data_IF_594672022498
#
_entry.id   IF_594672022498
#
_cell.length_a   1.000
_cell.length_b   1.000
_cell.length_c   1.000
_cell.angle_alpha   90.00
_cell.angle_beta   90.00
_cell.angle_gamma   90.00
#
_symmetry.space_group_name_H-M   'P 1'
#
loop_
_entity.id
_entity.type
_entity.pdbx_description
1 polymer ?
#
# COMPACT_ATOMS: atom_id res chain seq x y z
N UNK A 1 -8.62 -6.89 -12.95
CA UNK A 1 -9.91 -6.61 -11.92
C UNK A 1 -9.74 -5.45 -11.11
N UNK A 2 -10.71 -4.54 -10.69
CA UNK A 2 -10.62 -3.60 -9.46
C UNK A 2 -11.44 -4.14 -8.26
N UNK A 3 -10.18 -4.06 -7.30
CA UNK A 3 -10.69 -4.21 -6.24
C UNK A 3 -10.44 -3.05 -4.62
N UNK A 4 -11.31 -3.07 -3.69
CA UNK A 4 -11.05 -1.78 -2.94
C UNK A 4 -11.26 -2.51 -1.80
N UNK A 5 -10.37 -2.50 -1.08
CA UNK A 5 -10.27 -2.61 0.61
C UNK A 5 -10.18 -1.33 1.43
N UNK A 6 -10.53 -1.22 2.82
CA UNK A 6 -10.47 -0.40 3.73
C UNK A 6 -9.21 -1.49 4.96
N UNK A 7 -8.40 -0.64 5.53
CA UNK A 7 -7.79 -1.23 6.67
C UNK A 7 -7.63 -0.97 7.99
N UNK A 8 -7.63 -0.99 9.09
CA UNK A 8 -7.12 -0.31 10.08
C UNK A 8 -5.46 0.00 10.66
N UNK A 9 -5.09 1.51 10.00
CA UNK A 9 -3.28 1.67 10.29
C UNK A 9 -2.90 1.42 11.06
N UNK A 10 -3.36 1.27 12.33
CA UNK A 10 -2.91 1.43 13.88
C UNK A 10 -1.87 -0.17 14.06
N UNK A 11 -2.73 -1.16 13.48
CA UNK A 11 -2.47 -2.39 13.64
C UNK A 11 -1.29 -2.83 12.94
N UNK A 12 -0.11 -3.94 12.93
CA UNK A 12 0.32 -4.38 12.42
C UNK A 12 -0.25 -5.78 11.78
N UNK A 13 0.45 -6.26 10.67
CA UNK A 13 -0.19 -8.15 10.09
C UNK A 13 -0.37 -8.25 8.69
N UNK A 14 -0.65 -9.07 8.46
CA UNK A 14 -1.12 -9.55 7.00
C UNK A 14 -2.23 -9.40 6.81
N UNK A 15 -2.92 -9.21 5.20
CA UNK A 15 -4.02 -9.14 4.72
C UNK A 15 -4.06 -10.05 3.39
N UNK A 16 -4.81 -10.73 3.48
CA UNK A 16 -5.25 -11.30 2.12
C UNK A 16 -6.09 -10.42 1.08
N UNK A 17 -5.95 -10.03 -0.07
CA UNK A 17 -6.58 -8.82 -0.78
C UNK A 17 -6.86 -10.40 -1.73
N UNK A 18 -8.37 -10.63 -2.01
CA UNK A 18 -9.09 -11.64 -2.47
C UNK A 18 -10.27 -11.10 -3.82
N UNK A 19 -10.47 -11.75 -4.40
CA UNK A 19 -11.56 -11.35 -5.74
C UNK A 19 -10.71 -11.24 -7.13
N UNK A 20 -9.52 -11.45 -7.35
CA UNK A 20 -9.16 -10.97 -8.41
C UNK A 20 -9.79 -12.19 -9.47
N UNK A 21 -9.92 -13.44 -9.14
CA UNK A 21 -10.62 -14.35 -10.17
C UNK A 21 -9.63 -14.95 -11.11
N UNK A 22 -8.45 -14.30 -10.82
CA UNK A 22 -7.10 -15.38 -11.19
C UNK A 22 -5.52 -15.54 -10.04
N UNK A 23 -4.79 -16.10 -10.42
CA UNK A 23 -3.03 -15.80 -9.63
C UNK A 23 -2.51 -14.38 -10.38
N UNK A 24 -2.70 -13.59 -10.03
CA UNK A 24 -1.98 -12.14 -10.85
C UNK A 24 -0.33 -12.58 -11.27
N UNK A 25 -0.11 -11.73 -11.72
CA UNK A 25 1.56 -11.79 -11.84
C UNK A 25 1.80 -10.41 -11.53
N UNK A 26 0.89 -9.03 -11.38
CA UNK A 26 1.48 -7.89 -10.67
C UNK A 26 0.22 -6.88 -10.40
N UNK A 27 0.33 -5.91 -9.79
CA UNK A 27 -1.13 -5.44 -9.45
C UNK A 27 -0.57 -3.59 -8.99
N UNK A 28 -1.01 -2.76 -10.14
CA UNK A 28 -1.16 -0.88 -9.80
C UNK A 28 -1.55 -0.94 -8.29
N UNK A 29 -1.53 -0.76 -7.24
CA UNK A 29 -2.18 0.10 -5.84
C UNK A 29 -2.27 1.40 -5.93
N UNK A 30 -3.59 2.49 -5.51
CA UNK A 30 -3.62 3.61 -5.07
C UNK A 30 -4.13 3.48 -4.12
N UNK A 31 -3.75 4.17 -3.25
CA UNK A 31 -4.10 4.14 -1.63
C UNK A 31 -3.88 5.53 -1.00
N UNK A 32 -4.01 5.87 0.44
CA UNK A 32 -3.87 6.79 0.76
C UNK A 32 -5.16 6.42 2.56
N UNK A 33 -5.17 7.41 3.39
CA UNK A 33 -5.79 8.02 4.53
C UNK A 33 -7.04 8.28 3.89
N UNK A 34 -8.23 7.53 4.69
CA UNK A 34 -9.31 8.42 4.01
C UNK A 34 -9.74 9.62 4.71
N UNK A 35 -9.94 10.39 3.87
CA UNK A 35 -10.16 12.12 4.19
C UNK A 35 -8.92 12.64 4.44
N UNK A 36 -7.54 12.11 4.28
CA UNK A 36 -6.31 12.91 4.48
C UNK A 36 -5.67 13.10 3.11
N UNK A 37 -4.47 13.57 3.12
CA UNK A 37 -3.87 14.51 1.87
C UNK A 37 -2.69 13.53 1.59
N UNK A 38 -2.45 12.71 2.12
CA UNK A 38 -1.38 11.06 1.70
C UNK A 38 -1.42 10.30 0.54
N UNK A 39 -1.75 10.32 -0.60
CA UNK A 39 -1.82 9.32 -1.09
C UNK A 39 -0.83 8.53 -1.45
N UNK A 40 -0.56 7.56 -2.19
CA UNK A 40 0.21 7.17 -2.73
C UNK A 40 -0.18 6.05 -4.12
N UNK A 41 0.58 5.87 -4.79
CA UNK A 41 0.70 4.91 -5.98
C UNK A 41 1.85 4.02 -6.05
N UNK A 42 1.24 2.44 -5.92
CA UNK A 42 2.70 1.65 -5.99
C UNK A 42 2.41 0.49 -7.10
N UNK A 43 3.39 -0.07 -7.35
CA UNK A 43 3.34 -1.33 -8.32
C UNK A 43 4.36 -2.39 -8.03
N UNK A 44 3.45 -3.44 -7.89
CA UNK A 44 4.48 -4.75 -8.10
C UNK A 44 4.07 -5.91 -9.30
N UNK A 45 6.04 -5.92 -10.09
CA UNK A 45 5.85 -6.83 -10.69
C UNK A 45 5.93 -7.86 -10.45
N UNK A 46 6.72 -8.29 -9.04
CA UNK A 46 7.36 -9.44 -9.15
C UNK A 46 7.68 -9.86 -7.62
N UNK A 47 7.53 -10.57 -6.90
CA UNK A 47 8.05 -10.88 -5.31
C UNK A 47 8.86 -9.90 -4.50
N UNK A 48 9.80 -9.51 -5.37
CA UNK A 48 10.68 -8.81 -4.91
C UNK A 48 10.39 -7.30 -5.36
N UNK A 49 10.15 -7.17 -7.02
CA UNK A 49 9.89 -5.94 -7.83
C UNK A 49 8.85 -5.01 -7.27
N UNK A 50 9.07 -4.29 -6.16
CA UNK A 50 7.63 -3.16 -5.83
C UNK A 50 8.41 -1.99 -5.24
N UNK A 51 7.88 -1.37 -6.27
CA UNK A 51 8.19 0.25 -5.81
C UNK A 51 6.65 1.09 -5.76
N UNK A 52 7.29 2.36 -5.07
CA UNK A 52 6.37 3.63 -4.68
C UNK A 52 6.16 5.00 -5.19
N UNK A 53 5.34 5.32 -5.34
CA UNK A 53 5.74 6.84 -5.17
C UNK A 53 4.73 7.42 -4.48
N UNK A 54 4.86 8.36 -3.09
CA UNK A 54 3.67 9.33 -1.93
C UNK A 54 4.14 10.51 -2.11
N UNK A 55 2.62 11.14 -1.54
CA UNK A 55 2.23 12.35 -1.59
C UNK A 55 2.65 13.21 -0.54
N UNK A 56 3.63 12.73 0.56
CA UNK A 56 3.87 13.16 1.47
C UNK A 56 5.22 12.88 2.30
N UNK A 57 6.05 12.51 1.91
CA UNK A 57 7.43 12.14 2.44
C UNK A 57 8.01 13.58 3.26
N UNK A 58 8.35 13.52 4.03
CA UNK A 58 8.66 13.79 5.26
C UNK A 58 7.45 15.74 5.55
N UNK A 59 6.35 15.47 5.71
CA UNK A 59 5.13 16.34 5.38
C UNK A 59 4.71 17.67 4.90
N UNK A 60 5.24 17.17 3.59
CA UNK A 60 4.76 18.37 2.87
C UNK A 60 3.83 17.95 1.55
N UNK A 61 2.53 17.91 1.76
CA UNK A 61 1.59 17.71 0.98
C UNK A 61 1.72 18.41 -0.32
N UNK A 62 1.72 17.61 -1.42
CA UNK A 62 2.51 18.09 -3.35
C UNK A 62 3.55 17.89 -3.72
N UNK A 63 4.17 17.30 -2.64
CA UNK A 63 5.40 16.42 -2.95
C UNK A 63 5.14 15.04 -3.45
N UNK A 64 5.69 14.77 -4.47
CA UNK A 64 5.50 13.41 -4.87
C UNK A 64 7.22 12.65 -4.85
N UNK A 65 7.56 11.58 -3.87
CA UNK A 65 8.68 11.04 -3.76
C UNK A 65 8.63 9.69 -4.16
N UNK A 66 10.03 9.12 -4.33
CA UNK A 66 10.34 7.27 -4.45
C UNK A 66 10.70 7.41 -2.61
N UNK A 67 9.97 6.33 -2.07
CA UNK A 67 10.78 5.98 -0.94
C UNK A 67 11.56 4.72 -1.57
N UNK A 68 12.67 4.54 -0.99
CA UNK A 68 14.06 3.79 -1.56
C UNK A 68 13.53 2.53 -0.63
N UNK A 69 12.91 2.28 0.52
CA UNK A 69 12.38 1.66 0.98
C UNK A 69 11.68 0.36 0.42
N UNK A 70 11.63 -0.89 -0.01
CA UNK A 70 11.14 -1.99 -0.90
C UNK A 70 9.92 -1.96 -0.11
N UNK A 71 8.76 -1.00 -0.93
CA UNK A 71 7.43 -1.14 -0.10
C UNK A 71 6.19 -0.99 -1.21
N UNK A 72 5.34 -1.54 -1.22
CA UNK A 72 4.36 -0.80 -2.09
C UNK A 72 3.56 0.58 -1.64
N UNK A 73 4.27 0.80 -1.23
CA UNK A 73 3.10 2.45 -0.14
C UNK A 73 3.81 2.45 0.79
N UNK A 74 3.85 3.77 1.27
CA UNK A 74 4.19 3.89 2.97
C UNK A 74 3.08 5.47 3.19
N UNK A 75 2.39 4.70 4.23
CA UNK A 75 1.22 6.04 4.41
C UNK A 75 1.75 6.89 5.72
N UNK A 76 2.11 7.93 5.49
CA UNK A 76 2.41 9.15 6.22
C UNK A 76 1.11 10.01 6.97
N UNK A 77 1.41 9.58 8.24
CA UNK A 77 0.18 10.52 9.18
C UNK A 77 1.11 11.99 9.47
N UNK A 78 2.50 11.88 9.96
CA UNK A 78 3.68 13.14 10.02
C UNK A 78 4.84 13.13 9.81
N UNK A 79 5.58 13.18 10.39
CA UNK A 79 7.18 13.21 10.10
C UNK A 79 7.62 11.56 10.56
N UNK A 80 7.38 11.47 11.50
CA UNK A 80 7.48 10.21 12.36
C UNK A 80 6.58 9.33 12.47
N UNK A 81 5.06 9.51 12.20
CA UNK A 81 3.90 8.27 12.16
C UNK A 81 4.18 8.26 10.72
N UNK A 82 3.98 6.61 10.37
CA UNK A 82 4.35 5.90 9.34
C UNK A 82 3.62 4.41 9.14
N UNK A 83 2.71 4.30 8.45
CA UNK A 83 2.58 2.74 7.80
C UNK A 83 3.14 2.46 6.81
N UNK A 84 4.10 1.36 6.68
CA UNK A 84 4.43 0.88 5.03
C UNK A 84 3.23 -0.73 4.99
N UNK A 85 3.63 -0.57 3.61
CA UNK A 85 2.49 -1.87 3.08
C UNK A 85 3.69 -2.22 2.15
N UNK A 86 3.93 -3.71 2.22
CA UNK A 86 4.17 -4.16 1.67
C UNK A 86 4.02 -5.62 0.78
N UNK A 87 4.64 -6.00 -0.57
CA UNK A 87 3.64 -7.19 -1.09
C UNK A 87 4.29 -8.67 -0.21
N UNK A 88 3.45 -9.87 -0.33
CA UNK A 88 4.27 -10.88 -0.04
C UNK A 88 4.03 -12.23 -1.16
N UNK A 89 3.10 -12.33 -0.97
CA UNK A 89 2.88 -12.81 -2.28
C UNK A 89 1.83 -12.83 -3.40
N UNK A 90 1.49 -13.47 -4.58
CA UNK A 90 1.08 -14.00 -5.51
C UNK A 90 0.06 -15.06 -5.25
N UNK A 91 -1.19 -15.21 -4.92
CA UNK A 91 -1.99 -16.42 -4.30
C UNK A 91 -2.96 -16.46 -5.25
N UNK A 92 -4.10 -17.45 -5.03
CA UNK A 92 -4.85 -18.24 -5.84
C UNK A 92 -5.83 -17.02 -7.17
N UNK A 93 -5.97 -16.36 -6.17
CA UNK A 93 -7.54 -15.33 -6.28
C UNK A 93 -6.63 -13.98 -5.78
N UNK A 94 -5.68 -13.47 -6.11
CA UNK A 94 -5.24 -12.03 -5.43
C UNK A 94 -3.75 -12.27 -5.14
N UNK A 95 -3.41 -11.41 -3.94
CA UNK A 95 -1.97 -11.08 -3.39
C UNK A 95 -2.25 -10.87 -1.50
N UNK A 96 -1.50 -11.51 -1.24
CA UNK A 96 -1.34 -10.98 0.24
C UNK A 96 -0.03 -9.79 0.12
N UNK A 97 -0.68 -8.92 1.19
CA UNK A 97 0.19 -7.83 1.82
C UNK A 97 0.55 -7.85 3.41
N UNK A 98 1.66 -7.11 3.63
CA UNK A 98 1.82 -6.90 5.25
C UNK A 98 1.67 -5.37 5.60
N UNK A 99 1.35 -4.92 6.42
CA UNK A 99 1.12 -3.56 7.28
C UNK A 99 2.06 -3.93 8.13
N UNK A 100 3.30 -2.39 8.26
CA UNK A 100 3.91 -2.17 8.92
C UNK A 100 4.16 -1.04 9.99
N UNK A 101 3.45 -0.89 10.83
CA UNK A 101 3.86 0.50 11.56
C UNK A 101 5.15 0.78 11.88
N UNK A 102 5.29 1.92 12.20
CA UNK A 102 7.04 2.54 12.38
C UNK A 102 6.71 3.19 14.16
N UNK A 103 5.74 3.75 14.39
CA UNK A 103 5.48 3.91 15.45
C UNK A 103 3.80 3.87 15.56
N UNK A 104 3.08 5.03 16.40
CA UNK A 104 1.51 4.92 16.89
C UNK A 104 0.44 5.90 15.62
N UNK A 105 0.73 5.41 14.18
CA UNK A 105 -0.05 5.90 13.41
C UNK A 105 -1.73 5.80 13.67
N UNK A 106 -2.52 6.59 13.40
CA UNK A 106 -4.13 5.95 13.36
C UNK A 106 -4.91 6.48 12.53
N UNK A 107 -6.34 5.92 12.09
CA UNK A 107 -7.12 6.05 11.30
C UNK A 107 -7.25 4.92 10.31
N UNK A 108 -7.97 5.39 8.99
CA UNK A 108 -8.10 3.68 8.07
C UNK A 108 -7.81 4.41 7.03
N UNK A 109 -6.78 3.58 6.12
CA UNK A 109 -6.22 3.42 4.92
C UNK A 109 -7.58 2.98 4.08
N UNK A 110 -7.69 3.17 2.49
CA UNK A 110 -8.73 2.79 1.70
C UNK A 110 -7.64 2.42 0.36
N UNK A 111 -7.42 1.22 0.00
CA UNK A 111 -6.85 0.64 -1.23
C UNK A 111 -7.67 0.11 -2.41
N UNK A 112 -7.22 0.56 -3.15
CA UNK A 112 -7.76 0.09 -4.82
C UNK A 112 -6.94 -0.47 -5.65
N UNK A 113 -6.70 -1.68 -5.78
CA UNK A 113 -6.05 -2.54 -6.61
C UNK A 113 -6.34 -2.76 -7.94
N UNK A 114 -5.44 -2.81 -9.12
CA UNK A 114 -5.85 -3.22 -10.64
C UNK A 114 -5.16 -4.20 -10.37
N UNK A 115 -5.43 -5.33 -10.54
CA UNK A 115 -4.57 -6.66 -11.09
C UNK A 115 -4.14 -7.23 -12.40
N UNK A 116 -2.88 -7.69 -12.80
CA UNK A 116 -3.23 -8.28 -14.35
C UNK A 116 -2.33 -9.20 -13.90
N UNK A 117 -2.17 -10.16 -15.01
CA UNK A 117 -1.60 -11.50 -14.98
C UNK A 117 -1.31 -11.95 -16.78
#
# INVERSE_FOLDING_TARGET
MVNTTRADISVNGTQNITGAGFKPKGYVVIGGISNGNAPFIGIVDSAAGQSHIDNYYGVTAGRWITDDNSAIGTIHIDATHSTRITHTSFDDDGATITWTKTSSPTGAAQLKFLFFG
#
